data_IF_726310705250
#
_entry.id   IF_726310705250
#
_cell.length_a   1.000
_cell.length_b   1.000
_cell.length_c   1.000
_cell.angle_alpha   90.00
_cell.angle_beta   90.00
_cell.angle_gamma   90.00
#
_symmetry.space_group_name_H-M   'P 1'
#
loop_
_entity.id
_entity.type
_entity.pdbx_description
1 polymer ?
#
# COMPACT_ATOMS: atom_id res chain seq x y z
N UNK A 1 1.22 -20.02 20.61
CA UNK A 1 0.26 -19.37 21.79
C UNK A 1 0.95 -17.66 21.41
N UNK A 2 0.48 -16.95 22.29
CA UNK A 2 0.63 -15.22 21.54
C UNK A 2 1.91 -14.90 21.86
N UNK A 3 2.32 -15.50 22.85
CA UNK A 3 4.06 -15.30 22.86
C UNK A 3 4.91 -15.95 21.50
N UNK A 4 4.50 -16.73 20.89
CA UNK A 4 5.13 -16.77 19.66
C UNK A 4 5.04 -15.90 18.58
N UNK A 5 3.66 -15.81 18.59
CA UNK A 5 3.29 -14.65 17.53
C UNK A 5 4.14 -13.55 17.84
N UNK A 6 4.19 -12.98 18.55
CA UNK A 6 4.77 -11.49 19.52
C UNK A 6 6.20 -11.86 19.00
N UNK A 7 6.59 -12.77 18.90
CA UNK A 7 8.41 -12.95 18.74
C UNK A 7 8.55 -13.21 17.02
N UNK A 8 7.56 -13.80 16.30
CA UNK A 8 7.54 -14.17 15.07
C UNK A 8 7.29 -12.38 14.30
N UNK A 9 6.24 -11.74 14.56
CA UNK A 9 6.20 -9.80 14.60
C UNK A 9 7.22 -9.41 14.62
N UNK A 10 8.07 -9.71 16.35
CA UNK A 10 9.05 -8.75 16.24
C UNK A 10 10.34 -9.14 15.43
N UNK A 11 10.57 -10.13 14.84
CA UNK A 11 11.09 -10.09 13.78
C UNK A 11 11.34 -10.34 12.81
N UNK A 12 10.07 -10.17 11.92
CA UNK A 12 9.59 -9.61 10.60
C UNK A 12 9.70 -8.30 10.71
N UNK A 13 9.17 -7.25 11.53
CA UNK A 13 9.48 -5.74 11.76
C UNK A 13 11.02 -5.54 11.80
N UNK A 14 11.78 -6.16 12.55
CA UNK A 14 13.12 -5.82 12.81
C UNK A 14 13.43 -6.25 11.31
N UNK A 15 13.43 -7.44 10.08
CA UNK A 15 13.97 -7.56 9.05
C UNK A 15 13.14 -6.51 8.05
N UNK A 16 12.11 -6.36 8.23
CA UNK A 16 11.65 -5.39 6.99
C UNK A 16 11.95 -3.87 7.21
N UNK A 17 11.91 -3.22 8.71
CA UNK A 17 12.68 -1.67 8.95
C UNK A 17 14.28 -1.78 8.37
N UNK A 18 14.85 -2.25 8.09
CA UNK A 18 16.40 -2.37 7.68
C UNK A 18 16.31 -2.51 5.88
N UNK A 19 16.45 -0.95 5.81
CA UNK A 19 17.09 -0.94 4.83
C UNK A 19 17.73 -1.60 3.57
N UNK A 20 18.11 -2.20 2.54
CA UNK A 20 18.95 -3.06 1.82
C UNK A 20 20.26 -2.36 1.47
N UNK A 21 20.88 -2.91 1.93
CA UNK A 21 22.25 -2.21 1.93
C UNK A 21 22.53 -1.02 3.08
N UNK A 22 21.70 -0.76 3.24
CA UNK A 22 22.31 0.60 4.84
C UNK A 22 21.96 2.27 4.37
N UNK A 23 21.37 2.31 2.91
CA UNK A 23 21.01 2.96 2.68
C UNK A 23 19.64 3.89 3.14
N UNK A 24 19.96 5.14 3.78
CA UNK A 24 19.07 6.07 4.12
C UNK A 24 18.25 6.14 2.65
N UNK A 25 17.43 6.42 2.73
CA UNK A 25 16.60 7.20 1.65
C UNK A 25 16.20 8.68 1.70
N UNK A 26 16.28 9.53 1.28
CA UNK A 26 15.56 10.72 1.50
C UNK A 26 13.97 10.47 1.32
N UNK A 27 13.26 11.49 2.70
CA UNK A 27 11.99 11.46 3.08
C UNK A 27 11.32 11.80 1.70
N UNK A 28 10.05 10.95 1.17
CA UNK A 28 9.18 11.14 -0.20
C UNK A 28 8.33 12.71 0.65
N UNK A 29 8.10 13.38 -0.34
CA UNK A 29 7.63 14.69 0.12
C UNK A 29 5.63 14.34 -0.84
N UNK A 30 4.73 14.73 0.02
CA UNK A 30 3.32 14.88 -0.37
C UNK A 30 2.58 15.26 -0.03
N UNK A 31 2.09 16.39 -0.93
CA UNK A 31 0.99 17.35 -0.36
C UNK A 31 -0.93 16.86 -1.03
N UNK A 32 -1.68 16.85 -0.50
CA UNK A 32 -2.45 16.09 -0.73
C UNK A 32 -4.20 16.92 -0.04
N UNK A 33 -4.79 17.28 -0.92
CA UNK A 33 -6.59 17.59 -0.74
C UNK A 33 -6.85 16.60 0.24
N UNK A 34 -7.96 16.99 1.05
CA UNK A 34 -8.41 15.92 1.91
C UNK A 34 -9.70 15.25 1.18
N UNK A 35 -10.34 16.24 0.30
CA UNK A 35 -11.48 15.42 -0.63
C UNK A 35 -11.33 14.76 -1.60
N UNK A 36 -9.78 14.80 -2.26
CA UNK A 36 -9.38 14.05 -3.21
C UNK A 36 -8.05 13.25 -2.64
N UNK A 37 -8.25 12.43 -1.81
CA UNK A 37 -7.55 11.81 -0.54
C UNK A 37 -6.98 10.74 -1.69
N UNK A 38 -7.76 9.77 -2.12
CA UNK A 38 -7.25 8.92 -3.06
C UNK A 38 -6.68 8.99 -4.35
N UNK A 39 -7.55 9.84 -5.22
CA UNK A 39 -6.40 10.34 -6.36
C UNK A 39 -5.40 11.02 -6.45
N UNK A 40 -5.46 11.92 -5.07
CA UNK A 40 -4.05 12.79 -5.35
C UNK A 40 -2.61 11.56 -5.18
N UNK A 41 -3.51 10.89 -3.88
CA UNK A 41 -2.39 9.41 -3.75
C UNK A 41 -1.64 8.88 -5.02
N UNK A 42 -2.81 8.32 -5.46
CA UNK A 42 -2.49 6.97 -6.58
C UNK A 42 -1.48 8.30 -7.44
N UNK A 43 -1.53 9.34 -7.68
CA UNK A 43 -1.55 10.21 -8.76
C UNK A 43 0.10 10.66 -8.31
N UNK A 44 0.22 10.76 -6.96
CA UNK A 44 1.60 10.86 -6.83
C UNK A 44 2.14 9.81 -6.57
N UNK A 45 2.05 8.22 -6.25
CA UNK A 45 2.12 7.32 -6.16
C UNK A 45 2.70 6.55 -7.63
N UNK A 46 2.25 7.33 -8.83
CA UNK A 46 2.29 7.10 -10.58
C UNK A 46 4.03 7.81 -10.42
N UNK A 47 3.90 9.08 -10.22
CA UNK A 47 4.51 10.20 -10.55
C UNK A 47 6.19 9.47 -9.44
N UNK A 48 6.43 8.83 -8.68
CA UNK A 48 7.46 8.18 -8.14
C UNK A 48 7.83 6.97 -8.96
N UNK A 49 7.38 5.82 -9.94
CA UNK A 49 7.64 5.18 -10.86
C UNK A 49 7.75 5.59 -12.07
N UNK A 50 7.66 7.41 -12.40
CA UNK A 50 7.48 7.45 -13.89
C UNK A 50 9.08 7.74 -14.52
N UNK A 51 10.28 7.22 -13.43
CA UNK A 51 11.56 7.71 -13.93
C UNK A 51 12.09 6.81 -14.80
N UNK A 52 12.10 5.60 -15.09
CA UNK A 52 12.47 4.47 -16.60
C UNK A 52 11.54 4.16 -17.08
N UNK A 53 11.89 4.91 -18.82
CA UNK A 53 12.10 4.18 -19.61
C UNK A 53 10.83 4.27 -20.27
N UNK A 54 10.07 5.26 -21.56
CA UNK A 54 9.16 5.42 -22.73
C UNK A 54 9.40 4.20 -23.61
N UNK A 55 8.81 2.77 -23.44
CA UNK A 55 8.56 1.48 -24.22
C UNK A 55 8.36 0.56 -23.75
N UNK A 56 7.90 0.39 -22.32
CA UNK A 56 7.81 -0.88 -22.22
C UNK A 56 6.16 -1.17 -21.84
N UNK A 57 5.10 -2.28 -21.93
CA UNK A 57 3.96 -2.58 -22.25
C UNK A 57 3.67 -2.40 -19.99
N UNK A 58 2.43 -1.87 -20.16
CA UNK A 58 1.73 -1.01 -19.02
C UNK A 58 1.79 -2.27 -17.50
N UNK A 59 1.43 -3.49 -18.37
CA UNK A 59 2.11 -4.59 -17.27
C UNK A 59 3.16 -4.93 -16.85
N UNK A 60 4.27 -4.69 -17.52
CA UNK A 60 5.72 -4.38 -17.20
C UNK A 60 6.33 -3.71 -16.30
N UNK A 61 5.50 -1.72 -17.11
CA UNK A 61 5.69 -1.01 -15.60
C UNK A 61 4.97 -1.16 -14.29
N UNK A 62 3.97 -1.42 -14.32
CA UNK A 62 3.30 -2.20 -13.09
C UNK A 62 4.58 -2.76 -12.83
N UNK A 63 4.54 -3.77 -12.86
CA UNK A 63 5.84 -4.69 -11.97
C UNK A 63 6.96 -4.40 -11.83
N UNK A 64 7.88 -3.22 -12.46
CA UNK A 64 8.58 -2.73 -12.40
C UNK A 64 8.53 -1.65 -11.12
N UNK A 65 7.45 -0.93 -11.43
CA UNK A 65 6.76 -0.16 -9.98
C UNK A 65 6.91 -0.95 -8.77
N UNK A 66 6.33 -1.67 -8.82
CA UNK A 66 6.32 -2.67 -7.66
C UNK A 66 7.50 -3.07 -6.57
N UNK A 67 8.15 -3.61 -8.34
CA UNK A 67 9.45 -4.08 -7.29
C UNK A 67 10.50 -2.90 -6.67
N UNK A 68 10.76 -1.79 -7.69
CA UNK A 68 11.30 -0.17 -6.90
C UNK A 68 10.59 -0.25 -5.40
N UNK A 69 9.34 0.15 -5.46
CA UNK A 69 8.73 0.37 -4.44
C UNK A 69 8.96 -0.63 -3.41
N UNK A 70 9.24 -1.81 -3.44
CA UNK A 70 9.14 -2.54 -2.27
C UNK A 70 10.61 -3.14 -1.79
N UNK A 71 11.60 -3.50 -3.31
CA UNK A 71 13.10 -3.79 -2.75
C UNK A 71 13.60 -2.14 -2.60
N UNK A 72 13.64 -1.28 -3.32
CA UNK A 72 14.61 -0.07 -3.50
C UNK A 72 14.77 0.79 -1.93
N UNK A 73 15.78 1.45 -1.85
CA UNK A 73 15.80 2.53 -0.90
C UNK A 73 14.62 3.51 -0.80
N UNK A 74 13.71 3.59 -1.72
CA UNK A 74 12.38 4.45 -2.00
C UNK A 74 11.55 4.02 -1.17
N UNK A 75 11.40 2.26 -1.17
CA UNK A 75 10.37 1.71 -0.71
C UNK A 75 10.88 1.88 1.46
N UNK A 76 11.83 1.93 1.40
CA UNK A 76 12.07 2.55 2.44
C UNK A 76 11.97 3.93 3.00
N UNK A 77 12.04 4.69 2.37
CA UNK A 77 12.08 6.08 2.73
C UNK A 77 10.13 6.30 3.56
N UNK A 78 11.13 7.98 4.40
CA UNK A 78 9.60 8.23 4.81
C UNK A 78 8.79 9.11 4.36
N UNK A 79 7.29 9.07 4.29
CA UNK A 79 6.80 10.00 3.50
C UNK A 79 6.56 10.94 5.02
N UNK A 80 6.71 12.28 3.98
CA UNK A 80 6.47 13.75 4.62
C UNK A 80 5.18 13.94 4.18
N UNK A 81 4.13 14.00 5.60
CA UNK A 81 2.57 14.28 4.74
C UNK A 81 2.00 15.30 4.97
N UNK A 82 1.55 16.41 4.25
CA UNK A 82 0.88 17.91 4.31
C UNK A 82 -0.71 18.04 3.60
N UNK A 83 -1.53 18.18 4.53
CA UNK A 83 -2.39 18.04 3.88
C UNK A 83 -2.99 20.04 3.62
N UNK A 84 -3.30 19.89 2.11
CA UNK A 84 -3.11 21.13 1.72
C UNK A 84 -4.15 22.37 2.39
N UNK A 85 -3.62 23.10 2.60
CA UNK A 85 -4.42 24.13 3.34
C UNK A 85 -4.53 23.77 4.68
N UNK A 86 -3.66 22.94 5.35
CA UNK A 86 -3.59 22.99 6.93
C UNK A 86 -2.16 23.30 7.34
N UNK A 87 -2.20 23.91 8.66
CA UNK A 87 -0.86 24.39 9.12
C UNK A 87 -0.83 22.75 10.21
N UNK A 88 -0.27 21.84 9.16
CA UNK A 88 0.38 20.41 10.26
C UNK A 88 1.57 20.90 10.88
N UNK A 89 2.10 20.56 12.35
CA UNK A 89 3.40 20.44 12.48
C UNK A 89 3.28 18.64 12.36
N UNK A 90 4.04 18.43 11.49
CA UNK A 90 4.09 16.64 11.14
C UNK A 90 5.20 15.95 12.49
N UNK A 91 4.24 15.83 13.55
CA UNK A 91 4.97 14.74 14.69
C UNK A 91 4.60 13.49 14.29
N UNK A 92 4.12 12.83 13.40
CA UNK A 92 3.41 11.24 12.62
C UNK A 92 2.45 11.46 12.72
N UNK A 93 1.72 12.35 13.37
CA UNK A 93 0.34 12.54 13.21
C UNK A 93 -0.67 12.14 11.92
N UNK A 94 -0.33 13.13 11.04
CA UNK A 94 -0.86 13.54 9.41
C UNK A 94 -0.39 12.01 8.89
N UNK A 95 0.74 11.40 9.17
CA UNK A 95 0.79 10.57 8.36
C UNK A 95 0.21 9.32 8.86
N UNK A 96 -0.11 9.04 10.11
CA UNK A 96 -0.90 8.07 10.62
C UNK A 96 -2.32 8.09 10.08
N UNK A 97 -2.76 9.22 10.44
CA UNK A 97 -4.63 9.64 9.57
C UNK A 97 -4.54 9.34 8.17
N UNK A 98 -3.59 9.41 7.04
CA UNK A 98 -3.71 9.40 5.57
C UNK A 98 -3.31 8.27 5.55
N UNK A 99 -2.67 7.45 6.39
CA UNK A 99 -2.85 5.57 6.11
C UNK A 99 -4.07 5.04 6.54
N UNK A 100 -4.64 5.39 7.34
CA UNK A 100 -6.30 5.39 8.06
C UNK A 100 -7.17 5.45 7.19
N UNK A 101 -7.44 6.91 6.74
CA UNK A 101 -8.06 7.61 5.82
C UNK A 101 -8.29 6.67 4.48
N UNK A 102 -7.06 6.53 3.89
CA UNK A 102 -6.71 5.96 2.50
C UNK A 102 -6.69 4.96 2.56
N UNK A 103 -6.61 4.25 3.24
CA UNK A 103 -7.20 2.45 3.29
C UNK A 103 -8.50 2.50 3.73
N UNK A 104 -8.97 3.04 4.62
CA UNK A 104 -10.69 3.13 4.93
C UNK A 104 -11.22 2.83 3.78
N UNK A 105 -10.83 4.37 2.34
CA UNK A 105 -11.66 4.53 1.13
C UNK A 105 -11.50 3.82 0.17
N UNK A 106 -9.78 3.32 -0.07
CA UNK A 106 -9.59 2.22 -1.11
C UNK A 106 -10.34 0.77 -1.21
N UNK A 107 -10.41 0.09 0.59
CA UNK A 107 -10.57 -1.16 0.84
C UNK A 107 -12.08 -0.88 1.03
N UNK A 108 -12.95 0.38 0.62
CA UNK A 108 -14.26 0.18 0.97
C UNK A 108 -14.89 -0.72 -0.15
N UNK A 109 -16.16 -1.68 0.40
CA UNK A 109 -16.80 -2.39 -0.59
C UNK A 109 -18.20 -1.65 -1.26
N UNK A 110 -18.44 -0.61 -0.87
CA UNK A 110 -19.14 -0.10 -1.99
C UNK A 110 -18.67 1.11 -2.52
N UNK A 111 -19.97 1.67 -3.68
CA UNK A 111 -19.29 2.78 -4.53
C UNK A 111 -19.16 2.17 -6.06
N UNK A 112 -19.50 3.16 -6.78
CA UNK A 112 -19.06 3.12 -8.27
C UNK A 112 -17.66 2.86 -8.36
N UNK A 113 -17.44 1.81 -8.72
CA UNK A 113 -15.84 1.35 -9.02
C UNK A 113 -15.21 1.20 -8.01
N UNK A 114 -15.95 0.44 -6.84
CA UNK A 114 -14.75 0.11 -5.77
C UNK A 114 -14.15 -1.19 -6.51
N UNK A 115 -12.70 -1.29 -6.12
CA UNK A 115 -11.86 -2.32 -6.01
C UNK A 115 -12.02 -3.73 -5.26
N UNK A 116 -12.90 -3.48 -4.17
CA UNK A 116 -13.61 -4.73 -3.37
C UNK A 116 -14.61 -5.04 -3.67
N UNK A 117 -15.47 -6.29 -3.11
CA UNK A 117 -16.98 -6.55 -2.65
C UNK A 117 -16.78 -7.13 -1.44
N UNK A 118 -17.62 -6.97 -0.77
CA UNK A 118 -18.00 -7.79 0.70
C UNK A 118 -17.60 -9.14 0.43
N UNK A 119 -17.12 -10.17 1.40
CA UNK A 119 -17.05 -11.51 1.06
C UNK A 119 -18.12 -12.50 1.23
N UNK A 120 -18.50 -13.04 0.43
CA UNK A 120 -20.14 -13.89 0.98
C UNK A 120 -20.06 -14.99 2.07
N UNK A 121 -18.63 -14.88 2.51
CA UNK A 121 -18.91 -15.71 3.74
C UNK A 121 -18.61 -15.14 5.46
N UNK A 122 -18.74 -13.53 5.00
CA UNK A 122 -18.29 -12.66 6.04
C UNK A 122 -18.36 -11.55 5.50
N UNK A 123 -19.68 -10.68 5.71
CA UNK A 123 -19.85 -9.08 4.90
C UNK A 123 -18.70 -8.26 5.49
N UNK A 124 -18.22 -8.41 6.54
CA UNK A 124 -17.40 -7.08 7.12
C UNK A 124 -16.04 -7.52 6.48
N UNK A 125 -15.77 -8.48 6.14
CA UNK A 125 -14.12 -8.90 5.02
C UNK A 125 -14.54 -8.34 3.71
N UNK A 126 -13.71 -7.80 2.91
CA UNK A 126 -13.59 -8.04 1.75
C UNK A 126 -12.74 -8.51 0.84
N UNK A 127 -13.32 -9.13 -0.39
CA UNK A 127 -12.25 -9.54 -1.65
C UNK A 127 -11.92 -8.69 -2.80
N UNK A 128 -10.97 -8.87 -3.55
CA UNK A 128 -11.08 -8.35 -4.81
C UNK A 128 -12.18 -8.57 -5.47
N UNK A 129 -12.98 -7.40 -6.45
CA UNK A 129 -13.85 -7.77 -7.00
C UNK A 129 -13.79 -8.42 -8.42
N UNK A 130 -14.81 -9.15 -8.37
CA UNK A 130 -14.62 -10.35 -9.66
C UNK A 130 -14.76 -9.54 -10.97
N UNK A 131 -14.05 -9.15 -12.22
CA UNK A 131 -14.25 -8.81 -13.32
C UNK A 131 -13.70 -7.01 -13.28
N UNK A 132 -12.55 -6.90 -12.05
CA UNK A 132 -11.98 -5.53 -12.10
C UNK A 132 -10.57 -6.06 -12.31
N UNK A 133 -10.80 -6.51 -13.92
CA UNK A 133 -9.42 -6.70 -15.07
C UNK A 133 -9.07 -5.43 -15.93
N UNK A 134 -9.78 -4.43 -15.34
CA UNK A 134 -9.29 -3.55 -16.71
C UNK A 134 -7.99 -2.53 -16.25
N UNK A 135 -7.24 -1.71 -16.79
CA UNK A 135 -5.42 -1.66 -16.46
C UNK A 135 -5.98 -0.78 -15.28
N UNK A 136 -6.86 0.56 -14.74
CA UNK A 136 -7.47 1.06 -14.06
C UNK A 136 -7.45 0.89 -12.77
N UNK A 137 -8.40 -0.60 -12.81
CA UNK A 137 -8.72 -1.21 -11.09
C UNK A 137 -7.37 -2.14 -11.31
N UNK A 138 -6.48 -2.97 -12.22
CA UNK A 138 -5.31 -3.37 -11.95
C UNK A 138 -4.19 -2.49 -11.47
N UNK A 139 -3.86 -1.34 -12.07
CA UNK A 139 -2.90 -0.44 -11.12
C UNK A 139 -3.53 0.00 -9.83
N UNK A 140 -4.73 0.35 -9.56
CA UNK A 140 -5.09 0.21 -8.12
C UNK A 140 -5.09 -0.76 -7.06
N UNK A 141 -5.03 -1.90 -7.45
CA UNK A 141 -4.99 -2.75 -6.82
C UNK A 141 -3.26 -2.95 -6.60
N UNK A 142 -2.43 -2.68 -7.50
CA UNK A 142 -1.36 -2.32 -7.50
C UNK A 142 -0.27 -1.32 -6.45
N UNK A 143 -1.14 -0.18 -6.57
CA UNK A 143 -1.38 0.24 -5.35
C UNK A 143 -1.86 -0.09 -3.87
N UNK A 144 -2.56 -0.67 -4.07
CA UNK A 144 -3.24 -1.32 -2.31
C UNK A 144 -1.81 -1.85 -1.96
N UNK A 145 -1.23 -2.78 -2.63
CA UNK A 145 -0.69 -3.61 -2.56
C UNK A 145 0.34 -2.87 -2.14
N UNK A 146 1.10 -1.72 -2.84
CA UNK A 146 1.85 -0.86 -2.14
C UNK A 146 1.81 0.06 -0.74
N UNK A 147 0.73 0.31 -0.13
CA UNK A 147 0.44 1.38 0.37
C UNK A 147 0.39 0.25 2.08
N UNK A 148 -0.14 -1.10 1.40
CA UNK A 148 0.03 -2.51 2.13
C UNK A 148 1.18 -2.56 2.61
N UNK A 149 2.03 -2.90 2.07
CA UNK A 149 3.73 -3.19 2.07
C UNK A 149 4.28 -2.18 2.63
N UNK A 150 4.07 -0.43 2.68
CA UNK A 150 4.88 1.21 2.87
C UNK A 150 3.95 0.86 4.67
N UNK A 151 2.98 0.20 5.22
CA UNK A 151 2.14 0.49 6.09
C UNK A 151 2.90 -0.60 7.04
N UNK A 152 3.33 -1.83 6.81
CA UNK A 152 3.50 -2.61 7.16
C UNK A 152 5.81 -2.75 7.84
N UNK A 153 6.08 -1.77 6.82
CA UNK A 153 7.54 -1.14 6.68
C UNK A 153 7.22 -0.23 7.94
N UNK A 154 6.79 0.50 7.97
CA UNK A 154 6.68 1.82 8.88
C UNK A 154 5.68 1.39 9.55
N UNK A 155 5.00 0.39 10.35
CA UNK A 155 4.22 0.00 11.50
C UNK A 155 3.36 0.69 11.50
N UNK A 156 3.17 1.36 10.40
CA UNK A 156 1.34 2.05 10.95
C UNK A 156 0.23 1.51 10.62
N UNK A 157 -1.03 1.53 11.31
CA UNK A 157 -1.91 1.49 11.38
C UNK A 157 -2.90 1.17 9.84
N UNK A 158 -3.74 0.64 9.11
CA UNK A 158 -4.52 0.84 8.25
C UNK A 158 -5.66 -0.15 8.61
N UNK A 159 -7.04 0.32 8.14
CA UNK A 159 -8.04 -0.33 7.62
C UNK A 159 -8.16 -0.99 6.45
N UNK A 160 -7.92 -2.34 6.21
CA UNK A 160 -8.14 -3.40 5.31
C UNK A 160 -8.62 -4.81 5.77
N UNK A 161 -9.85 -4.63 5.54
CA UNK A 161 -10.92 -5.94 6.38
C UNK A 161 -10.71 -6.63 5.33
N UNK A 162 -9.43 -7.58 5.06
CA UNK A 162 -9.46 -8.49 4.13
C UNK A 162 -9.95 -9.74 4.33
N UNK A 163 -10.67 -10.65 3.62
CA UNK A 163 -11.13 -11.48 3.89
C UNK A 163 -9.66 -12.85 3.93
N UNK A 164 -9.94 -14.08 4.81
CA UNK A 164 -9.05 -14.60 5.39
C UNK A 164 -8.38 -15.52 3.32
N UNK A 165 -8.87 -16.04 3.06
CA UNK A 165 -8.82 -16.72 1.72
C UNK A 165 -7.60 -15.92 1.17
N UNK A 166 -7.64 -14.30 0.93
CA UNK A 166 -6.72 -13.47 0.30
C UNK A 166 -5.84 -13.71 1.12
N UNK A 167 -5.07 -13.47 2.47
CA UNK A 167 -4.12 -13.79 2.94
C UNK A 167 -3.33 -15.21 2.58
N UNK A 168 -4.00 -16.48 2.73
CA UNK A 168 -3.96 -17.39 2.39
C UNK A 168 -2.78 -17.47 1.38
N UNK A 169 -3.25 -16.62 0.13
CA UNK A 169 -3.13 -16.58 -1.34
C UNK A 169 -2.32 -15.87 -1.52
N UNK A 170 -1.45 -14.35 -0.61
CA UNK A 170 -0.38 -14.12 -0.62
C UNK A 170 0.53 -14.65 0.15
N UNK A 171 0.71 -15.95 1.25
CA UNK A 171 1.65 -16.64 2.16
C UNK A 171 1.83 -17.35 0.30
N UNK A 172 0.71 -18.09 0.05
CA UNK A 172 1.09 -19.16 -0.94
C UNK A 172 1.88 -18.53 -2.56
N UNK A 173 2.02 -17.53 -2.47
CA UNK A 173 2.42 -16.83 -3.71
C UNK A 173 3.86 -16.64 -3.18
N UNK A 174 4.07 -16.06 -2.07
CA UNK A 174 5.57 -15.71 -1.42
C UNK A 174 6.31 -17.18 -1.30
N UNK A 175 5.79 -18.44 -1.59
CA UNK A 175 6.59 -19.79 -1.49
C UNK A 175 7.15 -20.40 -2.46
N UNK A 176 6.24 -19.80 -3.92
CA UNK A 176 6.75 -20.17 -5.06
C UNK A 176 6.04 -21.14 -5.52
N UNK A 177 4.49 -21.68 -4.99
CA UNK A 177 4.27 -22.70 -5.25
C UNK A 177 2.84 -22.61 -5.70
N UNK A 178 2.98 -22.19 -6.90
CA UNK A 178 1.65 -21.90 -8.01
C UNK A 178 2.56 -22.36 -9.30
#
# INVERSE_FOLDING_TARGET
>A
SHAAFARKRFRLMTVLRKPPGGVTASPLQLTISRPCLLADSIAWWRALGSSSNSGSSAAVERQERARTAYGGAEGHARIRMEFLGEEAIDSGGVANEWFFCLSKELFAADGAGALFEASPEDERRVLPRRGATDDASLERFAFAGWLLAKALIRGRLVHAPLATPFFRLICCCADGDL
#
